data_IF_467025379694
#
_entry.id   IF_467025379694
#
_cell.length_a   1.000
_cell.length_b   1.000
_cell.length_c   1.000
_cell.angle_alpha   90.00
_cell.angle_beta   90.00
_cell.angle_gamma   90.00
#
_symmetry.space_group_name_H-M   'P 1'
#
loop_
_entity.id
_entity.type
_entity.pdbx_description
1 polymer ?
#
# COMPACT_ATOMS: atom_id res chain seq x y z
N UNK A 1 -11.19 -1.07 17.36
CA UNK A 1 -10.32 -1.90 17.98
C UNK A 1 -8.96 -1.79 16.99
N UNK A 2 -8.07 -2.82 18.32
CA UNK A 2 -6.65 -2.88 18.08
C UNK A 2 -6.59 -2.72 16.24
N UNK A 3 -6.59 -3.82 15.44
CA UNK A 3 -6.62 -3.77 14.31
C UNK A 3 -7.03 -2.17 13.12
N UNK A 4 -8.37 -2.00 13.46
CA UNK A 4 -8.70 -0.69 12.95
C UNK A 4 -7.38 0.93 13.28
N UNK A 5 -6.84 0.71 14.70
CA UNK A 5 -6.25 1.78 15.10
C UNK A 5 -5.21 1.56 14.18
N UNK A 6 -4.77 0.41 13.67
CA UNK A 6 -3.41 0.70 13.06
C UNK A 6 -3.90 1.51 11.35
N UNK A 7 -4.95 1.64 11.10
CA UNK A 7 -4.60 2.25 9.78
C UNK A 7 -5.67 3.57 9.02
N UNK A 8 -5.27 4.25 11.08
CA UNK A 8 -6.36 5.31 11.23
C UNK A 8 -5.61 6.65 10.83
N UNK A 9 -4.58 6.87 10.20
CA UNK A 9 -3.88 7.98 10.22
C UNK A 9 -2.71 7.81 9.65
N UNK A 10 -2.08 6.72 9.50
CA UNK A 10 -0.72 6.47 8.89
C UNK A 10 -0.72 5.07 8.29
N UNK A 11 0.45 5.03 7.38
CA UNK A 11 0.26 3.71 6.65
C UNK A 11 0.97 2.91 7.32
N UNK A 12 0.55 1.92 7.45
CA UNK A 12 1.39 0.49 8.18
C UNK A 12 2.41 0.12 7.62
N UNK A 13 3.58 -0.83 8.54
CA UNK A 13 4.76 -1.66 7.80
C UNK A 13 4.01 -2.63 7.12
N UNK A 14 4.60 -3.18 6.32
CA UNK A 14 3.81 -4.64 6.21
C UNK A 14 5.28 -5.61 5.91
N UNK A 15 4.94 -6.40 5.95
CA UNK A 15 6.48 -7.80 6.23
C UNK A 15 5.63 -9.04 5.85
N UNK A 16 6.69 -9.86 4.99
CA UNK A 16 6.46 -11.39 4.31
C UNK A 16 5.07 -11.85 5.75
N UNK A 17 6.00 -11.77 6.49
CA UNK A 17 5.17 -12.47 7.70
C UNK A 17 3.69 -12.13 8.43
N UNK A 18 3.03 -10.97 8.13
CA UNK A 18 2.04 -10.27 8.33
C UNK A 18 1.22 -9.35 7.48
N UNK A 19 2.06 -10.32 5.73
CA UNK A 19 1.05 -9.67 4.80
C UNK A 19 -0.72 -9.35 4.75
N UNK A 20 -0.67 -11.64 4.94
CA UNK A 20 -2.02 -12.21 4.91
C UNK A 20 -3.14 -11.36 6.38
N UNK A 21 -2.48 -11.19 7.28
CA UNK A 21 -3.33 -10.83 8.41
C UNK A 21 -3.74 -9.30 8.52
N UNK A 22 -2.72 -8.43 7.56
CA UNK A 22 -3.03 -7.12 7.25
C UNK A 22 -3.50 -6.71 6.10
N UNK A 23 -3.77 -7.23 5.51
CA UNK A 23 -4.00 -6.60 3.54
C UNK A 23 -5.12 -7.25 3.46
N UNK A 24 -4.81 -9.00 2.86
CA UNK A 24 -5.99 -9.78 2.90
C UNK A 24 -6.76 -9.93 3.69
N UNK A 25 -7.03 -10.17 4.86
CA UNK A 25 -8.00 -10.46 5.84
C UNK A 25 -8.66 -9.52 5.81
N UNK A 26 -9.32 -8.93 5.57
CA UNK A 26 -9.83 -7.54 5.92
C UNK A 26 -11.13 -7.25 4.96
N UNK A 27 -11.86 -6.42 5.35
CA UNK A 27 -13.40 -5.43 5.05
C UNK A 27 -13.21 -4.35 4.36
N UNK A 28 -11.82 -3.79 3.93
CA UNK A 28 -11.59 -2.67 3.13
C UNK A 28 -10.79 -2.89 2.22
N UNK A 29 -10.93 -2.29 0.83
CA UNK A 29 -9.59 -2.39 0.09
C UNK A 29 -8.27 -1.89 0.38
N UNK A 30 -6.98 -2.32 0.07
CA UNK A 30 -5.71 -1.83 0.58
C UNK A 30 -4.91 -1.42 -0.69
N UNK A 31 -4.40 -0.10 -0.18
CA UNK A 31 -3.35 0.15 -1.24
C UNK A 31 -1.94 -0.35 -0.45
N UNK A 32 -1.05 -0.97 -1.29
CA UNK A 32 -0.11 -0.97 -0.70
C UNK A 32 1.43 -0.03 -1.37
N UNK A 33 2.18 0.26 -1.01
CA UNK A 33 3.25 0.89 -1.17
C UNK A 33 4.77 0.39 -1.47
N UNK A 34 4.82 -0.21 -2.75
CA UNK A 34 6.27 -0.81 -2.99
C UNK A 34 7.58 -0.17 -2.61
N UNK A 35 8.10 0.20 -1.90
CA UNK A 35 9.50 0.75 -2.13
C UNK A 35 10.38 0.36 -1.85
N UNK A 36 11.77 1.12 -1.83
CA UNK A 36 13.06 0.97 -1.26
C UNK A 36 13.96 2.25 -0.48
N UNK A 37 14.61 1.85 0.44
CA UNK A 37 15.21 2.77 0.74
C UNK A 37 16.69 3.63 -0.24
N UNK A 38 16.70 2.87 -1.14
CA UNK A 38 17.79 3.39 -1.94
C UNK A 38 16.99 4.06 -3.02
N UNK A 39 15.73 4.10 -3.46
CA UNK A 39 15.32 5.06 -4.07
C UNK A 39 14.90 6.54 -3.79
N UNK A 40 15.03 7.24 -4.29
CA UNK A 40 14.99 8.33 -4.45
C UNK A 40 13.46 8.93 -4.73
N UNK A 41 13.32 8.54 -5.57
CA UNK A 41 11.79 8.36 -6.13
C UNK A 41 10.90 8.23 -5.34
N UNK A 42 10.55 7.44 -4.41
CA UNK A 42 10.14 6.26 -3.63
C UNK A 42 10.22 7.51 -2.07
N UNK A 43 11.25 7.79 -1.49
CA UNK A 43 11.26 8.72 -0.76
C UNK A 43 10.27 10.06 -0.91
N UNK A 44 10.74 10.56 -1.89
CA UNK A 44 9.58 11.75 -2.02
C UNK A 44 8.08 11.63 -2.45
N UNK A 45 8.17 10.17 -2.46
CA UNK A 45 6.76 9.92 -2.99
C UNK A 45 6.35 9.61 -1.22
N UNK A 46 7.04 9.15 -0.12
CA UNK A 46 6.17 8.64 1.03
C UNK A 46 5.35 9.42 1.74
N UNK A 47 5.52 10.97 1.52
CA UNK A 47 4.49 11.97 2.03
C UNK A 47 3.32 12.12 1.29
N UNK A 48 3.50 11.72 0.22
CA UNK A 48 2.07 11.26 -0.69
C UNK A 48 1.45 10.49 -0.10
N UNK A 49 1.65 9.81 0.09
CA UNK A 49 1.05 8.30 0.43
C UNK A 49 0.75 8.30 2.34
N UNK A 50 1.43 8.84 2.80
CA UNK A 50 0.97 9.65 4.67
C UNK A 50 -0.08 10.09 4.09
N UNK A 51 -0.45 11.15 3.63
CA UNK A 51 -1.31 12.10 3.21
C UNK A 51 -2.30 11.42 2.52
N UNK A 52 -2.39 10.60 1.71
CA UNK A 52 -3.35 9.53 1.29
C UNK A 52 -4.11 8.77 2.25
N UNK A 53 -2.73 8.40 3.14
CA UNK A 53 -3.71 7.39 4.55
C UNK A 53 -4.56 8.47 5.36
N UNK A 54 -4.53 9.91 5.56
CA UNK A 54 -5.22 10.16 6.70
C UNK A 54 -6.02 10.28 5.55
N UNK A 55 -6.34 10.75 4.60
CA UNK A 55 -7.78 11.25 4.31
C UNK A 55 -8.77 10.33 3.71
N UNK A 56 -7.98 8.85 3.55
CA UNK A 56 -8.70 7.78 3.32
C UNK A 56 -8.96 6.66 4.38
N UNK A 57 -8.65 7.31 5.58
CA UNK A 57 -9.06 6.32 7.09
C UNK A 57 -10.21 5.84 7.05
N UNK A 58 -10.10 4.49 7.17
CA UNK A 58 -11.83 3.54 7.46
C UNK A 58 -12.13 3.65 6.04
N UNK A 59 -11.68 4.34 4.92
CA UNK A 59 -12.01 3.48 3.78
C UNK A 59 -11.10 2.49 2.45
N UNK A 60 -9.66 2.88 3.36
CA UNK A 60 -8.56 2.10 2.60
C UNK A 60 -7.76 1.68 3.78
N UNK A 61 -7.29 0.60 3.57
CA UNK A 61 -6.08 0.37 4.43
C UNK A 61 -4.65 0.76 3.29
N UNK A 62 -4.15 1.15 4.15
CA UNK A 62 -3.24 1.60 3.09
C UNK A 62 -1.63 1.13 3.98
N UNK A 63 -0.91 0.20 3.02
CA UNK A 63 0.47 -0.17 4.25
C UNK A 63 1.43 0.63 3.33
N UNK A 64 2.98 0.40 3.55
CA UNK A 64 4.38 0.53 3.32
C UNK A 64 4.94 -1.14 3.42
N UNK A 65 5.57 -1.40 1.58
CA UNK A 65 6.12 -2.60 1.79
C UNK A 65 8.31 -1.81 1.68
N UNK A 66 9.04 -2.18 2.22
CA UNK A 66 10.15 -2.10 1.59
C UNK A 66 10.67 -3.69 1.33
N UNK A 67 10.87 -3.41 -0.40
CA UNK A 67 10.94 -4.84 -0.97
C UNK A 67 12.54 -5.77 -0.76
N UNK A 68 13.22 -4.62 -0.52
CA UNK A 68 14.70 -5.26 -0.23
C UNK A 68 14.53 -6.19 1.19
N UNK A 69 13.57 -6.09 1.74
CA UNK A 69 13.31 -6.27 3.29
C UNK A 69 12.35 -7.61 3.55
N UNK A 70 11.55 -7.77 1.87
CA UNK A 70 10.56 -8.42 2.45
C UNK A 70 10.80 -9.43 0.73
N UNK A 71 11.71 -9.73 0.70
CA UNK A 71 11.94 -10.89 -0.65
C UNK A 71 10.66 -11.75 -1.07
N UNK A 72 9.97 -12.55 -0.29
CA UNK A 72 9.13 -13.29 -0.58
C UNK A 72 7.66 -12.20 -0.83
N UNK A 73 7.39 -11.46 -0.51
CA UNK A 73 6.46 -10.29 -1.01
C UNK A 73 6.81 -10.27 -2.52
N UNK A 74 8.09 -9.60 -2.43
CA UNK A 74 8.40 -8.63 -3.99
C UNK A 74 8.40 -10.37 -5.47
N UNK A 75 8.23 -11.28 -4.67
CA UNK A 75 8.46 -12.36 -5.54
C UNK A 75 7.50 -13.08 -6.11
N UNK A 76 6.16 -13.27 -4.95
CA UNK A 76 5.04 -13.27 -4.81
C UNK A 76 4.48 -12.57 -5.66
N UNK A 77 4.26 -11.15 -5.64
CA UNK A 77 3.64 -9.85 -6.92
C UNK A 77 4.38 -9.76 -7.31
N UNK A 78 5.70 -9.83 -7.92
CA UNK A 78 6.39 -10.26 -9.57
C UNK A 78 6.96 -8.42 -9.11
N UNK A 79 7.88 -7.97 -8.37
CA UNK A 79 7.69 -6.53 -7.81
C UNK A 79 9.21 -6.61 -8.25
N UNK A 80 9.32 -5.91 -9.22
CA UNK A 80 10.26 -5.80 -10.06
C UNK A 80 11.47 -4.42 -10.42
N UNK A 81 10.16 -3.42 -10.07
CA UNK A 81 11.23 -2.20 -10.28
C UNK A 81 9.97 -1.42 -8.64
N UNK A 82 10.33 -0.58 -8.50
CA UNK A 82 9.90 0.35 -7.58
C UNK A 82 10.53 2.30 -7.92
N UNK A 83 9.45 3.02 -7.40
CA UNK A 83 8.07 2.71 -6.71
C UNK A 83 7.06 2.00 -7.60
N UNK A 84 6.17 1.01 -6.50
CA UNK A 84 4.98 0.61 -7.51
C UNK A 84 3.62 0.56 -6.11
N UNK A 85 2.45 0.67 -6.78
CA UNK A 85 1.29 0.59 -5.71
C UNK A 85 0.28 -0.40 -6.54
N UNK A 86 0.04 -1.63 -5.34
CA UNK A 86 -0.83 -2.87 -5.14
C UNK A 86 -1.96 -2.45 -5.08
N UNK A 87 -2.99 -2.65 -5.53
CA UNK A 87 -4.53 -2.79 -4.74
C UNK A 87 -5.47 -4.13 -5.15
N UNK A 88 -5.30 -3.99 -3.19
CA UNK A 88 -6.33 -5.00 -3.23
C UNK A 88 -7.67 -5.12 -2.66
N UNK A 89 -8.52 -5.80 -2.98
CA UNK A 89 -9.69 -6.02 -2.19
C UNK A 89 -9.97 -7.66 -2.77
N UNK A 90 -11.14 -7.73 -1.89
CA UNK A 90 -11.79 -8.83 -1.39
C UNK A 90 -10.41 -9.92 -1.66
N UNK A 91 -9.94 -10.19 -0.72
CA UNK A 91 -8.33 -10.83 -0.61
C UNK A 91 -7.45 -11.36 -2.21
N UNK A 92 -7.81 -10.02 -3.12
CA UNK A 92 -7.19 -10.30 -4.65
C UNK A 92 -6.60 -9.30 -4.56
N UNK A 93 -5.43 -9.43 -5.35
CA UNK A 93 -4.48 -8.03 -5.98
C UNK A 93 -5.37 -7.89 -7.24
N UNK A 94 -5.81 -6.70 -7.28
CA UNK A 94 -6.67 -6.10 -8.56
C UNK A 94 -5.99 -5.27 -9.58
N UNK A 95 -4.74 -4.23 -8.93
CA UNK A 95 -4.48 -3.85 -10.14
C UNK A 95 -3.06 -3.29 -9.49
N UNK A 96 -1.95 -3.08 -10.24
CA UNK A 96 -0.52 -2.98 -10.15
C UNK A 96 -0.03 -1.69 -10.73
N UNK A 97 -0.07 -0.29 -10.13
CA UNK A 97 0.47 0.98 -10.61
C UNK A 97 1.75 1.55 -10.65
N UNK A 98 2.69 1.10 -11.44
CA UNK A 98 4.15 1.42 -11.88
C UNK A 98 4.21 3.20 -11.61
N UNK A 99 5.43 3.62 -10.97
CA UNK A 99 5.77 4.96 -11.17
C UNK A 99 4.86 5.99 -9.82
N UNK A 100 5.15 7.10 -10.15
CA UNK A 100 4.85 7.84 -9.15
C UNK A 100 3.22 8.87 -9.23
N UNK A 101 2.51 9.01 -8.59
CA UNK A 101 1.58 9.72 -8.84
C UNK A 101 1.10 10.86 -7.89
N UNK A 102 0.15 11.90 -7.94
CA UNK A 102 -0.38 12.75 -7.61
C UNK A 102 -1.17 12.20 -6.68
N UNK A 103 -1.35 12.68 -5.34
CA UNK A 103 -2.40 12.07 -4.17
C UNK A 103 -4.12 12.20 -4.64
N UNK A 104 -4.63 13.10 -5.80
CA UNK A 104 -5.89 12.94 -6.65
C UNK A 104 -6.12 11.66 -7.56
N UNK A 105 -4.99 11.32 -7.98
CA UNK A 105 -4.91 9.95 -8.90
C UNK A 105 -4.90 8.85 -7.95
N UNK A 106 -4.08 8.78 -7.16
CA UNK A 106 -4.60 7.47 -6.12
C UNK A 106 -5.81 7.84 -5.29
N UNK A 107 -6.53 8.63 -5.09
CA UNK A 107 -8.05 8.68 -5.00
C UNK A 107 -8.59 8.29 -6.01
N UNK A 108 -8.65 8.83 -7.18
CA UNK A 108 -9.27 8.28 -8.20
C UNK A 108 -9.49 6.75 -8.74
N UNK A 109 -7.68 6.28 -8.74
CA UNK A 109 -7.79 4.53 -8.91
C UNK A 109 -7.88 4.16 -8.01
N UNK A 110 -8.45 4.75 -6.35
CA UNK A 110 -9.01 3.40 -5.50
C UNK A 110 -10.87 3.47 -5.63
N UNK A 111 -11.41 4.79 -6.10
CA UNK A 111 -12.63 4.79 -6.11
C UNK A 111 -13.91 3.90 -6.59
N UNK A 112 -13.08 3.08 -7.57
CA UNK A 112 -13.93 1.99 -7.87
C UNK A 112 -14.39 0.50 -6.42
N UNK A 113 -13.22 0.91 -5.70
CA UNK A 113 -13.34 -0.06 -4.38
C UNK A 113 -13.59 0.51 -3.53
N UNK A 114 -14.51 1.79 -3.30
CA UNK A 114 -14.95 2.25 -2.50
C UNK A 114 -16.36 2.13 -2.05
#
# INVERSE_FOLDING_TARGET
LAAEGLFLAQPVLITDGDFEAKILKGPLPALVFAWAPWCPTCRAFIPVIDDFAKDAMRKVRVGKLNVDQNPGLSSRFNILSVPQRLVFDNDELKETLPGSFQKHEIMMKMAPYL
#
